data_IF_745881205272
#
_entry.id   IF_745881205272
#
_cell.length_a   1.000
_cell.length_b   1.000
_cell.length_c   1.000
_cell.angle_alpha   90.00
_cell.angle_beta   90.00
_cell.angle_gamma   90.00
#
_symmetry.space_group_name_H-M   'P 1'
#
loop_
_entity.id
_entity.type
_entity.pdbx_description
1 polymer ?
#
# COMPACT_ATOMS: atom_id res chain seq x y z
N UNK A 1 29.50 -11.67 -43.11
CA UNK A 1 28.89 -12.52 -42.15
C UNK A 1 28.79 -11.87 -41.16
N UNK A 2 27.68 -11.79 -40.05
CA UNK A 2 27.76 -10.55 -39.26
C UNK A 2 28.04 -11.55 -38.09
N UNK A 3 28.81 -10.32 -37.25
CA UNK A 3 29.18 -10.26 -36.12
C UNK A 3 28.10 -11.56 -34.81
N UNK A 4 28.79 -12.40 -34.08
CA UNK A 4 27.95 -12.89 -33.11
C UNK A 4 27.95 -11.74 -32.18
N UNK A 5 27.10 -11.72 -31.33
CA UNK A 5 25.96 -10.99 -30.10
C UNK A 5 26.25 -11.18 -28.92
N UNK A 6 26.95 -10.27 -28.03
CA UNK A 6 27.15 -10.51 -26.36
C UNK A 6 25.86 -10.43 -25.99
N UNK A 7 25.12 -11.16 -25.61
CA UNK A 7 24.21 -11.94 -24.71
C UNK A 7 24.66 -11.55 -23.25
N UNK A 8 23.75 -11.16 -22.63
CA UNK A 8 23.87 -10.49 -21.23
C UNK A 8 23.79 -10.78 -20.34
N UNK A 9 24.70 -10.82 -18.95
CA UNK A 9 24.73 -11.81 -17.61
C UNK A 9 23.25 -12.07 -17.29
N UNK A 10 22.58 -12.86 -17.33
CA UNK A 10 22.06 -14.01 -16.03
C UNK A 10 21.69 -12.93 -15.15
N UNK A 11 20.74 -11.83 -14.44
CA UNK A 11 20.27 -11.64 -13.41
C UNK A 11 19.67 -12.55 -12.71
N UNK A 12 20.82 -12.99 -11.71
CA UNK A 12 20.46 -13.48 -10.52
C UNK A 12 19.19 -13.37 -9.86
N UNK A 13 18.09 -14.01 -10.30
CA UNK A 13 16.87 -14.05 -9.37
C UNK A 13 16.89 -14.81 -8.41
N UNK A 14 16.74 -14.26 -7.35
CA UNK A 14 16.78 -14.47 -5.79
C UNK A 14 15.35 -15.00 -5.38
N UNK A 15 15.27 -16.61 -5.08
CA UNK A 15 14.35 -16.96 -5.05
C UNK A 15 13.20 -16.40 -4.42
N UNK A 16 11.91 -16.12 -5.11
CA UNK A 16 10.67 -15.31 -4.37
C UNK A 16 11.00 -15.88 -2.84
N UNK A 17 11.26 -15.04 -1.64
CA UNK A 17 10.42 -14.53 -0.46
C UNK A 17 9.44 -15.25 -0.33
N UNK A 18 9.28 -16.02 0.47
CA UNK A 18 7.50 -16.83 0.66
C UNK A 18 6.50 -15.57 0.39
N UNK A 19 6.66 -14.86 0.64
CA UNK A 19 5.70 -13.44 0.80
C UNK A 19 5.10 -13.05 -0.90
N UNK A 20 7.12 -13.14 -1.55
CA UNK A 20 6.54 -12.59 -3.22
C UNK A 20 5.97 -13.93 -3.82
N UNK A 21 5.49 -15.38 -3.24
CA UNK A 21 4.89 -16.44 -4.19
C UNK A 21 3.41 -15.91 -4.31
N UNK A 22 2.72 -15.38 -2.85
CA UNK A 22 1.84 -15.52 -3.32
C UNK A 22 0.86 -13.98 -3.21
N UNK A 23 1.40 -12.65 -2.70
CA UNK A 23 1.40 -11.72 -2.93
C UNK A 23 1.84 -10.65 -4.59
N UNK A 24 1.03 -10.26 -5.44
CA UNK A 24 1.13 -9.63 -5.99
C UNK A 24 1.23 -7.90 -5.95
N UNK A 25 2.24 -7.24 -6.36
CA UNK A 25 2.73 -6.09 -5.42
C UNK A 25 1.94 -5.20 -6.54
N UNK A 26 0.83 -3.83 -6.58
CA UNK A 26 0.25 -2.77 -7.27
C UNK A 26 0.71 -1.66 -6.04
N UNK A 27 0.43 -0.51 -7.45
CA UNK A 27 1.00 0.68 -6.61
C UNK A 27 -0.05 1.45 -7.60
N UNK A 28 -0.62 2.76 -6.49
CA UNK A 28 -1.01 3.44 -6.96
C UNK A 28 -0.26 5.37 -6.43
N UNK A 29 0.41 5.69 -7.80
CA UNK A 29 0.63 7.19 -7.27
C UNK A 29 -0.57 8.11 -7.34
N UNK A 30 0.09 9.28 -6.65
CA UNK A 30 -0.62 10.53 -6.84
C UNK A 30 -1.99 10.60 -6.56
N UNK A 31 -2.37 10.12 -5.05
CA UNK A 31 -3.77 9.95 -4.93
C UNK A 31 -4.39 11.00 -4.20
N UNK A 32 -5.56 11.13 -4.83
CA UNK A 32 -6.38 12.44 -4.90
C UNK A 32 -5.65 14.25 -5.11
N UNK A 33 -4.24 13.68 -6.26
CA UNK A 33 -2.99 14.80 -6.23
C UNK A 33 -2.70 15.02 -5.49
N UNK A 34 -2.17 14.47 -4.38
CA UNK A 34 -0.89 15.14 -3.62
C UNK A 34 0.02 14.55 -4.28
N UNK A 35 1.11 15.05 -4.75
CA UNK A 35 2.54 14.01 -5.39
C UNK A 35 3.07 14.09 -3.82
N UNK A 36 3.49 12.71 -4.50
CA UNK A 36 4.49 12.12 -3.66
C UNK A 36 3.53 11.11 -2.13
N UNK A 37 2.50 10.80 -2.43
CA UNK A 37 1.74 9.73 -1.76
C UNK A 37 1.24 8.79 -2.52
N UNK A 38 2.52 8.13 -2.87
CA UNK A 38 2.34 6.75 -3.21
C UNK A 38 2.02 5.67 -2.36
N UNK A 39 0.99 5.16 -2.48
CA UNK A 39 0.29 3.67 -1.72
C UNK A 39 0.76 2.05 -2.66
N UNK A 40 1.00 1.60 -1.65
CA UNK A 40 1.29 -0.12 -2.03
C UNK A 40 0.25 -0.76 -1.92
N UNK A 41 -0.16 -1.64 -2.58
CA UNK A 41 -0.99 -3.04 -2.17
C UNK A 41 -0.80 -4.12 -2.76
N UNK A 42 -0.87 -5.17 -1.85
CA UNK A 42 -0.43 -6.53 -1.65
C UNK A 42 -1.78 -7.38 -2.01
N UNK A 43 -1.91 -7.92 -3.01
CA UNK A 43 -3.14 -8.81 -3.30
C UNK A 43 -2.44 -9.85 -3.53
N UNK A 44 -3.10 -10.77 -2.47
CA UNK A 44 -2.84 -12.72 -2.12
C UNK A 44 -3.42 -13.02 -3.04
N UNK A 45 -3.34 -14.17 -3.71
CA UNK A 45 -3.98 -15.24 -4.16
C UNK A 45 -5.34 -15.71 -4.13
N UNK A 46 -6.13 -15.34 -2.33
CA UNK A 46 -7.37 -15.49 -2.01
C UNK A 46 -7.30 -14.48 -2.40
N UNK A 47 -7.65 -12.95 -2.91
CA UNK A 47 -8.32 -11.93 -3.94
C UNK A 47 -7.67 -11.20 -2.29
N UNK A 48 -7.01 -11.32 -1.13
CA UNK A 48 -7.59 -10.19 0.28
C UNK A 48 -6.42 -9.26 -0.52
N UNK A 49 -6.32 -8.02 -0.38
CA UNK A 49 -5.58 -6.86 -0.42
C UNK A 49 -5.14 -6.45 0.62
N UNK A 50 -3.45 -6.10 0.80
CA UNK A 50 -3.17 -5.55 1.87
C UNK A 50 -2.85 -4.13 1.64
N UNK A 51 -3.32 -3.70 2.26
CA UNK A 51 -2.54 -2.05 1.89
C UNK A 51 -1.53 -1.35 2.67
N UNK A 52 -0.25 -0.69 1.68
CA UNK A 52 0.89 -0.37 2.87
C UNK A 52 1.17 0.75 2.19
N UNK A 53 2.19 1.45 2.65
CA UNK A 53 3.25 2.80 1.70
C UNK A 53 3.93 2.35 0.46
N UNK A 54 4.14 3.15 -0.44
CA UNK A 54 5.17 2.74 -1.31
C UNK A 54 6.66 2.92 -0.75
N UNK A 55 7.35 2.21 -0.89
CA UNK A 55 9.12 2.89 -0.72
C UNK A 55 9.43 4.31 -1.15
N UNK A 56 8.66 4.63 -2.35
CA UNK A 56 9.29 6.49 -2.34
C UNK A 56 8.25 7.22 -1.78
N UNK A 57 7.42 6.89 -1.04
CA UNK A 57 6.67 7.60 -0.17
C UNK A 57 7.56 8.52 0.85
N UNK A 58 7.29 10.03 0.99
CA UNK A 58 8.11 10.66 1.46
C UNK A 58 8.17 10.35 3.61
N UNK A 59 7.46 9.64 3.70
CA UNK A 59 7.44 8.51 5.10
C UNK A 59 8.55 8.11 4.96
N UNK A 60 9.05 7.11 3.93
CA UNK A 60 10.13 6.20 3.93
C UNK A 60 11.71 7.10 3.26
N UNK A 61 11.17 8.05 2.38
CA UNK A 61 12.51 8.53 1.70
C UNK A 61 12.74 9.60 2.63
N UNK A 62 12.29 10.06 3.79
CA UNK A 62 12.50 11.54 3.84
C UNK A 62 13.31 11.06 5.48
N UNK A 63 13.63 9.74 6.00
CA UNK A 63 13.77 9.71 7.10
C UNK A 63 13.21 9.69 8.62
N UNK A 64 12.03 10.53 7.85
CA UNK A 64 11.21 11.25 9.12
C UNK A 64 10.72 10.40 9.82
N UNK A 65 10.95 10.54 11.83
CA UNK A 65 10.22 9.33 12.48
C UNK A 65 8.90 9.56 12.65
N UNK A 66 7.91 8.63 12.91
CA UNK A 66 6.61 8.80 12.84
C UNK A 66 6.24 8.96 13.93
N UNK A 67 5.64 10.00 14.55
CA UNK A 67 5.42 10.33 15.97
C UNK A 67 3.76 9.68 16.65
N UNK A 68 3.19 9.42 15.37
CA UNK A 68 1.52 8.58 16.00
C UNK A 68 0.68 8.52 14.46
N UNK A 69 0.08 7.30 14.63
CA UNK A 69 -0.57 7.11 13.55
C UNK A 69 -2.21 7.25 14.04
N UNK A 70 -3.04 7.30 13.75
CA UNK A 70 -4.66 8.19 13.71
C UNK A 70 -5.90 7.41 12.96
N UNK A 71 -5.81 6.17 13.46
CA UNK A 71 -7.09 5.41 12.79
C UNK A 71 -8.10 6.16 13.05
N UNK A 72 -8.44 7.50 13.54
CA UNK A 72 -9.64 8.03 13.89
C UNK A 72 -9.63 9.13 12.91
N UNK A 73 -11.14 8.32 11.40
CA UNK A 73 -11.18 9.51 10.87
C UNK A 73 -12.38 10.37 10.81
N UNK A 74 -13.09 10.14 11.68
CA UNK A 74 -14.01 11.10 11.76
C UNK A 74 -14.64 11.38 13.15
N UNK A 75 -14.85 11.77 14.01
CA UNK A 75 -15.51 12.00 15.37
C UNK A 75 -17.06 10.74 15.63
N UNK A 76 -17.35 10.11 14.80
CA UNK A 76 -18.19 8.92 14.95
C UNK A 76 -17.62 7.98 13.77
N UNK A 77 -16.22 8.09 13.34
CA UNK A 77 -16.21 6.77 12.66
C UNK A 77 -14.44 6.53 13.06
N UNK A 78 -14.43 5.49 13.83
CA UNK A 78 -12.92 4.80 14.24
C UNK A 78 -12.99 3.55 13.55
N UNK A 79 -11.78 3.33 12.80
CA UNK A 79 -12.01 2.03 12.17
C UNK A 79 -11.78 0.91 12.85
N UNK A 80 -11.18 1.29 13.99
CA UNK A 80 -10.70 0.42 14.94
C UNK A 80 -12.56 -0.37 16.23
N UNK A 81 -13.26 0.62 15.43
CA UNK A 81 -14.78 -0.25 16.05
C UNK A 81 -15.20 -0.93 15.04
N UNK A 82 -13.89 -1.84 14.18
CA UNK A 82 -14.57 -2.21 12.97
C UNK A 82 -15.26 -3.71 13.23
N UNK A 83 -15.63 -4.04 14.42
CA UNK A 83 -16.11 -5.60 15.18
C UNK A 83 -16.56 -6.47 13.85
N UNK A 84 -15.77 -7.03 12.77
CA UNK A 84 -16.12 -7.95 11.38
C UNK A 84 -16.64 -8.71 12.10
N UNK A 85 -17.78 -9.86 12.19
CA UNK A 85 -18.42 -10.76 12.76
C UNK A 85 -18.88 -11.93 12.08
N UNK A 86 -18.54 -13.57 11.88
CA UNK A 86 -19.37 -13.97 11.60
C UNK A 86 -19.13 -14.45 9.86
N UNK A 87 -19.08 -15.71 9.64
CA UNK A 87 -18.75 -16.14 7.77
C UNK A 87 -19.28 -15.10 6.81
N UNK A 88 -20.54 -14.14 6.69
CA UNK A 88 -20.84 -13.46 6.16
C UNK A 88 -20.02 -11.84 6.04
N UNK A 89 -19.23 -11.87 7.09
CA UNK A 89 -18.16 -10.21 7.33
C UNK A 89 -19.18 -9.48 7.92
N UNK A 90 -20.31 -9.76 8.62
CA UNK A 90 -21.37 -8.51 9.32
C UNK A 90 -20.71 -7.57 10.00
N UNK A 91 -20.93 -6.25 9.80
CA UNK A 91 -20.24 -5.18 10.39
C UNK A 91 -19.04 -4.71 9.90
N UNK A 92 -18.63 -5.38 8.90
CA UNK A 92 -17.28 -4.93 7.56
C UNK A 92 -17.47 -3.36 7.32
N UNK A 93 -16.79 -2.31 7.83
CA UNK A 93 -17.68 -1.38 6.74
C UNK A 93 -16.81 -1.50 5.37
N UNK A 94 -17.68 -0.90 4.48
CA UNK A 94 -17.81 -0.98 3.30
C UNK A 94 -16.73 -0.09 2.90
N UNK A 95 -15.50 -0.02 2.26
CA UNK A 95 -14.54 1.32 1.53
C UNK A 95 -14.65 1.40 -0.16
N UNK A 96 -14.36 2.59 -0.26
CA UNK A 96 -14.46 3.20 -1.34
C UNK A 96 -13.00 3.74 -1.72
N UNK A 97 -12.01 3.65 -2.78
CA UNK A 97 -11.15 3.89 -3.57
C UNK A 97 -10.47 5.13 -2.75
N UNK A 98 -11.01 6.34 -2.45
CA UNK A 98 -11.03 7.34 -1.48
C UNK A 98 -11.09 7.57 -0.38
N UNK A 99 -11.73 6.49 0.68
CA UNK A 99 -11.99 6.30 1.76
C UNK A 99 -10.65 6.20 2.83
N UNK A 100 -10.28 7.55 3.44
CA UNK A 100 -9.28 7.42 4.66
C UNK A 100 -9.19 6.63 5.46
N UNK A 101 -8.21 5.54 5.40
CA UNK A 101 -7.66 4.77 6.53
C UNK A 101 -7.22 5.17 7.80
N UNK A 102 -5.84 6.07 7.64
CA UNK A 102 -5.25 6.53 8.98
C UNK A 102 -4.73 7.41 8.61
N UNK A 103 -4.82 8.60 9.27
CA UNK A 103 -3.35 9.54 9.28
C UNK A 103 -1.83 9.32 10.16
N UNK A 104 -0.88 9.96 9.28
CA UNK A 104 0.33 9.65 9.71
C UNK A 104 0.87 10.96 10.42
N UNK A 105 1.38 10.90 11.54
CA UNK A 105 1.75 12.06 12.04
C UNK A 105 3.38 12.18 11.81
N UNK A 106 4.45 12.69 11.50
CA UNK A 106 5.55 13.04 11.36
C UNK A 106 6.34 14.11 12.15
N UNK A 107 7.58 13.72 12.54
CA UNK A 107 8.04 14.55 13.37
C UNK A 107 8.42 15.75 13.16
N UNK A 108 7.99 16.39 12.21
CA UNK A 108 7.91 17.98 11.14
C UNK A 108 6.36 18.30 11.19
N UNK A 109 6.17 18.16 11.96
CA UNK A 109 4.43 18.69 11.56
C UNK A 109 3.50 18.34 10.59
N UNK A 110 3.95 17.30 9.73
CA UNK A 110 3.28 17.24 8.74
C UNK A 110 2.64 16.15 8.92
N UNK A 111 1.00 16.14 8.14
CA UNK A 111 0.69 14.63 8.52
C UNK A 111 0.05 14.35 6.86
N UNK A 112 0.17 12.92 6.45
CA UNK A 112 -0.15 12.40 5.47
C UNK A 112 -1.75 11.57 6.03
N UNK A 113 -2.53 11.61 4.73
CA UNK A 113 -3.76 10.57 4.42
C UNK A 113 -3.07 9.38 4.28
N UNK A 114 -3.50 8.18 4.32
CA UNK A 114 -3.41 6.89 3.72
C UNK A 114 -4.71 6.69 3.17
N UNK A 115 -5.00 6.37 2.38
CA UNK A 115 -5.93 5.99 1.43
C UNK A 115 -6.52 4.56 1.30
N UNK A 116 -8.08 4.40 0.99
CA UNK A 116 -7.63 2.51 0.86
C UNK A 116 -7.04 2.31 -0.73
N UNK A 117 -7.57 2.83 -1.59
CA UNK A 117 -7.15 2.76 -2.96
C UNK A 117 -7.50 1.71 -3.79
N UNK A 118 -8.47 1.07 -2.93
CA UNK A 118 -9.29 0.00 -3.78
C UNK A 118 -10.61 0.34 -3.00
N UNK A 119 -11.70 -0.93 -3.78
CA UNK A 119 -12.86 -0.85 -3.16
C UNK A 119 -13.11 -1.87 -2.65
N UNK A 120 -13.62 -2.06 -1.24
CA UNK A 120 -14.16 -3.20 -0.98
C UNK A 120 -14.00 -3.40 0.92
N UNK A 121 -14.32 -4.51 1.57
CA UNK A 121 -14.87 -4.76 2.90
C UNK A 121 -13.50 -4.59 3.77
N UNK A 122 -13.57 -3.17 4.30
CA UNK A 122 -12.45 -3.47 5.41
C UNK A 122 -12.59 -4.59 6.39
N UNK A 123 -11.67 -5.73 6.58
CA UNK A 123 -11.18 -6.91 6.94
C UNK A 123 -10.61 -6.45 8.41
N UNK A 124 -8.95 -6.11 8.54
CA UNK A 124 -8.65 -5.65 9.40
C UNK A 124 -7.83 -4.20 9.41
N UNK A 125 -7.52 -3.92 10.37
CA UNK A 125 -6.16 -2.57 10.50
C UNK A 125 -5.16 -3.39 11.36
N UNK A 126 -4.19 -2.21 11.32
CA UNK A 126 -3.36 -3.13 11.90
C UNK A 126 -2.76 -1.91 13.19
N UNK A 127 -3.29 -2.64 14.16
CA UNK A 127 -2.89 -1.78 15.38
C UNK A 127 -1.37 -1.76 16.09
N UNK A 128 -0.62 -2.74 15.55
CA UNK A 128 0.55 -2.69 15.96
C UNK A 128 1.33 -1.72 15.69
N UNK A 129 1.03 -1.10 14.41
CA UNK A 129 1.73 0.18 14.12
C UNK A 129 1.38 1.32 14.96
N UNK A 130 0.56 1.54 15.57
CA UNK A 130 -0.47 2.23 16.66
C UNK A 130 1.13 2.69 17.84
N UNK A 131 1.28 1.26 18.35
CA UNK A 131 2.29 1.66 19.47
C UNK A 131 3.43 1.07 18.99
N UNK A 132 4.35 0.52 17.39
CA UNK A 132 5.40 0.87 17.16
C UNK A 132 5.52 1.16 15.99
N UNK A 133 5.47 2.52 15.78
CA UNK A 133 5.45 3.12 13.84
C UNK A 133 6.92 2.83 13.32
N UNK A 134 7.70 2.74 13.72
CA UNK A 134 8.23 1.99 13.29
C UNK A 134 8.63 1.05 11.69
N UNK A 135 7.68 0.28 12.49
CA UNK A 135 7.43 -0.94 12.14
C UNK A 135 6.86 -1.15 10.16
N UNK A 136 6.19 0.31 10.32
CA UNK A 136 5.70 0.55 8.91
C UNK A 136 7.14 1.22 7.65
N UNK A 137 8.05 1.23 8.55
CA UNK A 137 9.07 1.72 8.09
C UNK A 137 10.21 0.53 7.52
N UNK A 138 10.50 -0.12 8.69
CA UNK A 138 11.21 -0.74 8.59
C UNK A 138 10.89 -2.43 8.15
N UNK A 139 9.33 -2.75 7.76
CA UNK A 139 8.62 -3.75 7.28
C UNK A 139 7.47 -3.28 7.08
N UNK A 140 7.47 -2.49 6.09
CA UNK A 140 6.17 -2.28 5.29
C UNK A 140 5.16 -3.21 4.64
N UNK A 141 5.93 -4.19 3.92
CA UNK A 141 5.23 -5.02 3.70
C UNK A 141 5.05 -6.69 4.38
N UNK A 142 5.74 -6.72 5.90
CA UNK A 142 5.16 -7.61 6.55
C UNK A 142 4.07 -7.26 7.80
N UNK A 143 5.14 -6.59 8.92
CA UNK A 143 4.51 -6.44 9.76
C UNK A 143 3.89 -5.22 10.21
N UNK A 144 4.57 -4.33 9.17
CA UNK A 144 4.27 -2.66 9.22
C UNK A 144 3.41 -2.61 8.27
N UNK A 145 1.80 -3.17 8.17
CA UNK A 145 1.22 -2.73 7.01
C UNK A 145 0.22 -2.31 7.76
N UNK A 146 -0.74 -1.61 6.91
CA UNK A 146 -1.83 -0.56 7.54
C UNK A 146 -3.16 -0.99 7.73
N UNK A 147 -3.90 -1.73 6.50
CA UNK A 147 -4.87 -1.91 6.58
C UNK A 147 -4.87 -3.70 5.53
N UNK A 148 -5.88 -4.39 5.99
CA UNK A 148 -6.59 -5.78 5.36
C UNK A 148 -8.14 -5.22 4.90
N UNK A 149 -8.30 -5.45 3.19
CA UNK A 149 -9.13 -5.02 2.96
C UNK A 149 -9.55 -6.23 1.56
N UNK A 150 -10.88 -6.56 1.65
CA UNK A 150 -11.39 -7.66 0.86
C UNK A 150 -12.27 -7.31 -0.46
N UNK A 151 -11.89 -7.09 -1.40
CA UNK A 151 -12.52 -6.46 -2.80
C UNK A 151 -13.76 -7.66 -2.83
N UNK A 152 -14.64 -7.27 -3.82
CA UNK A 152 -16.16 -7.90 -3.81
C UNK A 152 -15.28 -9.09 -5.07
N UNK A 153 -16.02 -10.31 -5.42
CA UNK A 153 -15.05 -11.33 -6.20
C UNK A 153 -15.28 -10.61 -7.58
N UNK A 154 -16.47 -9.98 -8.20
CA UNK A 154 -16.58 -9.91 -9.07
C UNK A 154 -15.64 -8.51 -9.30
N UNK A 155 -15.81 -7.45 -8.38
CA UNK A 155 -14.89 -6.12 -8.68
C UNK A 155 -13.49 -6.48 -8.37
N UNK A 156 -12.88 -7.45 -8.02
CA UNK A 156 -11.61 -8.01 -7.74
C UNK A 156 -10.92 -8.04 -9.06
N UNK A 157 -11.03 -8.23 -10.11
CA UNK A 157 -10.47 -7.75 -11.27
C UNK A 157 -10.32 -6.75 -11.76
N UNK A 158 -11.68 -6.00 -11.05
CA UNK A 158 -11.64 -3.95 -11.97
C UNK A 158 -10.40 -3.54 -10.89
N UNK A 159 -10.62 -3.70 -9.74
CA UNK A 159 -9.77 -3.18 -8.43
C UNK A 159 -8.38 -2.67 -8.91
N UNK A 160 -8.03 -4.17 -9.76
CA UNK A 160 -6.67 -3.62 -9.86
C UNK A 160 -6.04 -2.95 -11.62
N UNK A 161 -6.94 -2.64 -11.87
CA UNK A 161 -7.11 -2.05 -13.82
C UNK A 161 -6.64 -0.35 -13.63
N UNK A 162 -6.99 0.39 -12.35
CA UNK A 162 -6.14 1.48 -11.90
C UNK A 162 -5.19 1.39 -11.35
N UNK A 163 -4.53 0.36 -11.08
CA UNK A 163 -3.01 0.46 -10.19
C UNK A 163 -1.84 -0.03 -11.45
N UNK A 164 -1.01 0.31 -10.98
CA UNK A 164 0.34 0.34 -11.70
C UNK A 164 1.12 -1.05 -10.84
N UNK A 165 1.65 -1.92 -12.03
CA UNK A 165 2.42 -2.55 -11.64
C UNK A 165 3.98 -2.28 -11.09
N UNK A 166 4.90 -2.86 -10.26
CA UNK A 166 5.73 -2.41 -9.77
C UNK A 166 6.92 -1.53 -11.44
N UNK A 167 6.70 -2.49 -12.21
CA UNK A 167 7.72 -1.85 -13.10
C UNK A 167 7.12 -0.29 -14.05
N UNK A 168 5.64 -0.29 -14.18
CA UNK A 168 5.62 0.81 -14.33
C UNK A 168 5.60 1.78 -12.84
N UNK A 169 5.78 0.92 -12.19
CA UNK A 169 5.82 2.44 -11.08
C UNK A 169 7.44 2.89 -11.11
N UNK A 170 8.46 2.29 -11.50
CA UNK A 170 9.91 2.54 -11.17
C UNK A 170 9.72 3.57 -12.69
N UNK A 171 9.22 2.97 -13.76
CA UNK A 171 9.23 4.41 -14.89
C UNK A 171 8.55 5.64 -14.46
N UNK A 172 7.43 5.36 -13.51
CA UNK A 172 6.73 6.59 -13.21
C UNK A 172 7.57 7.65 -12.43
N UNK A 173 8.18 6.94 -11.10
CA UNK A 173 9.58 7.50 -10.24
C UNK A 173 10.65 8.10 -11.05
N UNK A 174 11.00 7.39 -12.20
CA UNK A 174 12.22 8.08 -13.11
C UNK A 174 11.35 9.29 -13.84
N UNK A 175 10.60 9.44 -14.18
CA UNK A 175 10.34 10.56 -14.90
C UNK A 175 9.79 11.32 -14.29
N UNK A 176 8.92 11.46 -13.41
CA UNK A 176 9.43 12.50 -12.03
C UNK A 176 10.38 12.83 -11.37
N UNK A 177 11.73 12.23 -11.01
CA UNK A 177 12.98 12.50 -11.07
C UNK A 177 13.37 13.85 -12.19
N UNK A 178 13.14 13.12 -13.12
CA UNK A 178 13.63 14.12 -14.35
C UNK A 178 12.79 14.99 -14.23
N UNK A 179 11.33 15.11 -14.42
CA UNK A 179 10.57 16.45 -14.06
C UNK A 179 10.72 17.36 -13.21
N UNK A 180 11.67 17.37 -12.09
CA UNK A 180 11.39 17.91 -10.74
C UNK A 180 12.99 18.63 -10.46
N UNK A 181 14.06 18.20 -12.47
CA UNK A 181 15.22 18.61 -12.26
C UNK A 181 15.44 19.81 -13.18
#
# INVERSE_FOLDING_TARGET
MAAEGLDAPAAMATPPGMTERYFTRWYKPDVKGNSCEDHCILQHSNRICVITVADAHPLLQNGKQIESISYQISANCSRLQNKVSGKSKRGAQFLTEFAPLCRIFCSGGEEYTIYSCIRGRLIEVNENILDNPSLLQEKPFTEGYIAVVLPKFEESKSVTQGLMTRKEYEDFLTKRSNSTS
#
